data_IF_325456674297
#
_entry.id   IF_325456674297
#
_cell.length_a   1.000
_cell.length_b   1.000
_cell.length_c   1.000
_cell.angle_alpha   90.00
_cell.angle_beta   90.00
_cell.angle_gamma   90.00
#
_symmetry.space_group_name_H-M   'P 1'
#
loop_
_entity.id
_entity.type
_entity.pdbx_description
1 polymer ?
#
# COMPACT_ATOMS: atom_id res chain seq x y z
N UNK A 1 -4.64 18.72 -3.70
CA UNK A 1 -4.77 17.68 -2.14
C UNK A 1 -3.25 16.81 -2.13
N UNK A 2 -3.00 15.74 -3.28
CA UNK A 2 -1.65 15.34 -3.00
C UNK A 2 -0.51 16.28 -2.75
N UNK A 3 -0.51 17.66 -2.89
CA UNK A 3 0.63 18.21 -2.81
C UNK A 3 0.60 18.78 -1.29
N UNK A 4 -0.28 18.73 -0.30
CA UNK A 4 -0.31 19.10 1.04
C UNK A 4 0.28 17.86 1.81
N UNK A 5 -0.11 16.15 1.14
CA UNK A 5 1.15 15.28 1.83
C UNK A 5 2.32 15.50 1.60
N UNK A 6 2.53 15.69 0.56
CA UNK A 6 4.07 15.18 0.20
C UNK A 6 5.25 16.34 1.24
N UNK A 7 4.41 17.64 1.49
CA UNK A 7 5.05 18.63 1.83
C UNK A 7 5.05 18.43 3.90
N UNK A 8 4.68 17.57 3.91
CA UNK A 8 4.78 17.12 5.71
C UNK A 8 5.82 16.04 5.99
N UNK A 9 5.92 16.22 7.59
CA UNK A 9 7.40 15.17 7.60
C UNK A 9 6.74 13.60 7.38
N UNK A 10 7.17 12.68 7.40
CA UNK A 10 6.77 11.31 7.56
C UNK A 10 5.72 10.84 8.98
N UNK A 11 6.41 11.54 10.39
CA UNK A 11 5.20 11.35 11.17
C UNK A 11 4.16 11.63 11.12
N UNK A 12 3.95 13.44 10.41
CA UNK A 12 2.64 13.84 10.54
C UNK A 12 2.15 13.61 9.45
N UNK A 13 2.56 13.05 8.02
CA UNK A 13 2.00 11.88 7.44
C UNK A 13 1.07 10.74 7.93
N UNK A 14 1.91 9.88 8.68
CA UNK A 14 1.48 9.07 9.48
C UNK A 14 0.25 8.91 10.33
N UNK A 15 0.12 10.13 10.98
CA UNK A 15 -0.66 10.35 12.16
C UNK A 15 -1.76 11.24 11.35
N UNK A 16 -1.86 11.72 10.27
CA UNK A 16 -2.87 12.41 10.10
C UNK A 16 -4.27 12.12 9.81
N UNK A 17 -5.12 12.84 10.98
CA UNK A 17 -6.41 12.75 11.43
C UNK A 17 -6.63 12.03 12.57
N UNK A 18 -4.96 11.73 13.17
CA UNK A 18 -5.14 10.68 14.62
C UNK A 18 -4.07 11.00 15.03
N UNK A 19 -3.88 12.23 15.00
CA UNK A 19 -2.47 12.69 15.96
C UNK A 19 -3.05 11.93 17.08
N UNK A 20 -1.34 12.17 18.25
CA UNK A 20 -1.83 11.29 19.31
C UNK A 20 -1.47 13.21 19.99
N UNK A 21 -2.04 12.95 21.34
CA UNK A 21 -2.18 14.03 21.54
C UNK A 21 -1.39 14.12 23.57
N UNK A 22 -0.44 15.21 23.72
CA UNK A 22 -0.05 15.13 25.25
C UNK A 22 -1.23 14.71 26.25
N UNK A 23 -1.27 13.67 26.94
CA UNK A 23 -1.80 13.31 28.45
C UNK A 23 -1.82 14.66 29.28
N UNK A 24 -2.95 14.79 30.12
CA UNK A 24 -3.27 15.47 31.33
C UNK A 24 -4.23 17.30 30.70
N UNK A 25 -3.80 17.66 31.73
CA UNK A 25 -4.50 19.35 31.22
C UNK A 25 -3.89 19.93 29.99
N UNK A 26 -2.54 20.22 29.59
CA UNK A 26 -2.38 20.58 28.33
C UNK A 26 -2.99 19.91 27.06
N UNK A 27 -3.19 18.45 27.01
CA UNK A 27 -3.19 17.39 25.90
C UNK A 27 -5.33 17.59 26.12
N UNK A 28 -5.67 17.49 26.73
CA UNK A 28 -7.27 17.95 26.73
C UNK A 28 -7.85 19.26 26.35
N UNK A 29 -6.80 20.54 27.11
CA UNK A 29 -7.96 21.49 27.35
C UNK A 29 -6.83 22.23 25.75
N UNK A 30 -5.70 22.61 25.23
CA UNK A 30 -4.98 22.95 24.74
C UNK A 30 -4.61 22.42 23.57
N UNK A 31 -5.21 20.99 23.25
CA UNK A 31 -4.75 20.32 21.99
C UNK A 31 -3.43 20.19 21.95
N UNK A 32 -2.30 20.32 22.63
CA UNK A 32 -0.83 20.18 22.49
C UNK A 32 -0.63 18.50 21.96
N UNK A 33 -0.03 18.10 20.77
CA UNK A 33 0.36 17.03 20.38
C UNK A 33 1.72 16.26 21.25
N UNK A 34 1.08 15.56 21.20
CA UNK A 34 2.39 14.23 21.70
C UNK A 34 3.53 13.85 20.03
N UNK A 35 4.64 15.04 19.94
CA UNK A 35 5.22 14.19 18.58
C UNK A 35 6.29 13.49 19.06
N UNK A 36 6.44 13.48 20.16
CA UNK A 36 7.59 12.69 20.37
C UNK A 36 7.33 10.84 20.39
N UNK A 37 6.02 10.74 21.01
CA UNK A 37 4.71 9.87 20.93
C UNK A 37 4.81 9.04 19.45
N UNK A 38 4.48 10.28 18.69
CA UNK A 38 4.00 9.72 17.52
C UNK A 38 5.53 9.79 16.57
N UNK A 39 6.54 10.43 16.84
CA UNK A 39 8.16 10.14 15.96
C UNK A 39 8.52 8.48 16.16
N UNK A 40 8.01 7.86 17.59
CA UNK A 40 8.60 6.64 18.34
C UNK A 40 7.49 5.84 17.67
N UNK A 41 6.27 5.86 17.33
CA UNK A 41 5.11 4.89 17.02
C UNK A 41 5.71 4.77 15.37
N UNK A 42 5.83 5.91 14.50
CA UNK A 42 5.91 6.15 13.66
C UNK A 42 7.24 5.06 12.93
N UNK A 43 8.28 5.21 13.67
CA UNK A 43 9.52 4.41 13.48
C UNK A 43 9.56 3.27 14.06
N UNK A 44 8.27 2.75 14.73
CA UNK A 44 8.46 1.04 14.56
C UNK A 44 7.58 0.83 14.23
N UNK A 45 6.19 1.02 13.54
CA UNK A 45 5.51 1.11 12.22
C UNK A 45 6.30 0.64 11.23
N UNK A 46 7.05 2.10 10.64
CA UNK A 46 8.07 1.95 9.39
C UNK A 46 8.74 0.25 9.57
N UNK A 47 9.41 0.14 10.57
CA UNK A 47 10.47 -1.06 11.32
C UNK A 47 9.81 -2.23 11.26
N UNK A 48 8.53 -2.22 11.53
CA UNK A 48 7.76 -3.39 11.70
C UNK A 48 7.51 -3.93 9.98
N UNK A 49 6.92 -2.92 9.27
CA UNK A 49 7.13 -2.94 7.85
C UNK A 49 8.39 -3.88 7.18
N UNK A 50 9.66 -3.73 7.80
CA UNK A 50 10.86 -3.89 6.78
C UNK A 50 11.53 -2.54 6.55
N UNK A 51 10.98 -1.57 6.46
CA UNK A 51 11.08 -0.17 5.68
C UNK A 51 12.32 0.22 6.75
N UNK A 52 13.49 -0.34 6.54
CA UNK A 52 14.92 0.33 7.67
C UNK A 52 15.24 1.00 7.30
N UNK A 53 15.63 1.47 5.75
CA UNK A 53 15.75 2.28 5.19
C UNK A 53 15.63 3.83 5.38
N UNK A 54 14.73 3.90 6.21
CA UNK A 54 14.16 5.23 6.13
C UNK A 54 14.77 6.00 7.85
N UNK A 55 15.38 6.22 7.79
CA UNK A 55 16.25 7.04 9.14
C UNK A 55 15.66 7.99 9.79
N UNK A 56 15.52 9.06 8.94
CA UNK A 56 14.86 10.29 9.74
C UNK A 56 13.41 10.67 9.20
N UNK A 57 12.28 9.99 10.05
CA UNK A 57 11.21 10.18 10.32
C UNK A 57 10.35 11.64 10.39
N UNK A 58 11.41 12.56 10.60
CA UNK A 58 10.77 13.96 10.46
C UNK A 58 11.18 14.40 8.74
N UNK A 59 11.88 13.65 8.40
CA UNK A 59 12.04 14.23 6.77
C UNK A 59 10.70 14.61 6.06
N UNK A 60 11.05 15.46 5.01
CA UNK A 60 9.60 15.52 4.31
C UNK A 60 9.21 14.37 3.53
N UNK A 61 8.07 14.06 3.08
CA UNK A 61 7.93 12.48 2.17
C UNK A 61 8.52 12.81 0.88
N UNK A 62 8.38 14.03 0.28
CA UNK A 62 8.83 14.49 -0.83
C UNK A 62 10.40 13.84 -1.45
N UNK A 63 11.27 14.02 -0.21
CA UNK A 63 12.61 13.63 -0.22
C UNK A 63 12.95 12.52 -0.49
N UNK A 64 11.84 11.48 -0.24
CA UNK A 64 11.66 10.17 -0.44
C UNK A 64 11.42 9.37 -1.95
N UNK A 65 12.42 8.20 -1.83
CA UNK A 65 12.30 7.50 -3.02
C UNK A 65 10.77 7.23 -3.19
N UNK A 66 10.96 6.81 -4.48
CA UNK A 66 8.93 6.48 -5.05
C UNK A 66 8.82 5.02 -4.09
N UNK A 67 9.16 4.44 -3.86
CA UNK A 67 9.15 3.17 -3.34
C UNK A 67 9.23 3.22 -1.98
N UNK A 68 10.04 4.19 -1.13
CA UNK A 68 9.73 4.86 0.46
C UNK A 68 8.63 5.53 0.38
N UNK A 69 8.02 6.23 -0.93
CA UNK A 69 6.57 7.05 -0.16
C UNK A 69 6.04 5.85 -0.42
N UNK A 70 5.83 5.45 -1.00
CA UNK A 70 5.11 4.21 -1.04
C UNK A 70 5.14 3.74 0.32
N UNK A 71 6.21 2.83 0.55
CA UNK A 71 5.98 1.95 1.95
C UNK A 71 5.43 2.98 2.87
N UNK A 72 5.51 4.40 3.34
CA UNK A 72 4.86 5.12 3.92
C UNK A 72 3.53 5.24 3.80
N UNK A 73 2.87 5.35 2.83
CA UNK A 73 1.07 5.21 2.60
C UNK A 73 0.90 3.60 2.85
N UNK A 74 1.53 2.78 2.78
CA UNK A 74 1.70 1.19 2.91
C UNK A 74 1.23 1.53 4.64
N UNK A 75 2.50 2.10 5.39
CA UNK A 75 2.36 2.30 7.06
C UNK A 75 1.38 2.79 7.31
N UNK A 76 1.03 3.82 6.74
CA UNK A 76 -0.23 4.74 7.42
C UNK A 76 -1.28 3.70 6.53
N UNK A 77 -2.01 3.05 5.62
CA UNK A 77 -2.98 2.61 5.75
C UNK A 77 -2.99 1.34 6.38
N UNK A 78 -2.45 0.39 6.94
CA UNK A 78 -2.00 -0.58 7.92
C UNK A 78 -2.44 -0.29 9.29
N UNK A 79 -1.88 1.18 9.84
CA UNK A 79 -1.48 1.49 11.46
C UNK A 79 -2.26 1.63 11.97
N UNK A 80 -3.90 1.35 11.36
CA UNK A 80 -4.89 1.87 12.56
C UNK A 80 -6.84 1.13 12.62
N UNK A 81 -6.44 -0.08 12.91
CA UNK A 81 -6.86 -1.38 12.40
C UNK A 81 -7.60 -1.71 11.29
N UNK A 82 -6.44 -1.34 10.43
CA UNK A 82 -7.36 -1.59 8.90
C UNK A 82 -7.94 -3.07 8.58
N UNK A 83 -9.16 -2.94 8.20
CA UNK A 83 -9.82 -4.73 7.59
C UNK A 83 -9.36 -4.95 6.39
N UNK A 84 -8.73 -3.83 5.41
CA UNK A 84 -8.87 -3.76 3.86
C UNK A 84 -7.41 -3.01 3.34
N UNK A 85 -6.39 -3.40 2.66
CA UNK A 85 -5.53 -2.56 2.10
C UNK A 85 -6.13 -2.16 0.54
N UNK A 86 -6.51 -1.38 -0.31
CA UNK A 86 -6.50 -0.65 -1.23
C UNK A 86 -5.57 -0.43 -1.68
N UNK A 87 -4.80 -1.15 -3.13
CA UNK A 87 -3.11 -0.27 -3.69
C UNK A 87 -3.77 -0.05 -5.23
N UNK A 88 -3.80 0.78 -5.69
CA UNK A 88 -4.24 1.35 -6.89
C UNK A 88 -2.88 1.68 -7.34
N UNK A 89 -2.58 0.94 -8.54
CA UNK A 89 -0.98 0.76 -9.76
C UNK A 89 0.07 0.66 -9.01
N UNK A 90 0.38 0.44 -7.42
CA UNK A 90 1.52 0.78 -6.63
C UNK A 90 2.95 0.47 -7.29
N UNK A 91 3.14 -0.21 -7.87
CA UNK A 91 4.35 -0.11 -8.69
C UNK A 91 4.54 0.69 -10.14
N UNK A 92 3.39 2.13 -10.26
CA UNK A 92 3.12 2.29 -11.36
C UNK A 92 4.39 3.50 -11.77
N UNK A 93 5.51 3.91 -12.32
CA UNK A 93 6.62 4.92 -12.54
C UNK A 93 7.47 4.22 -11.88
N UNK A 94 7.66 3.68 -11.00
CA UNK A 94 9.06 2.77 -10.24
C UNK A 94 9.73 2.46 -10.88
N UNK A 95 11.21 1.84 -10.43
CA UNK A 95 12.33 1.54 -11.39
C UNK A 95 12.09 -0.29 -10.64
N UNK A 96 12.76 -0.99 -11.27
CA UNK A 96 12.77 -2.56 -10.90
C UNK A 96 13.20 -2.67 -9.21
N UNK A 97 13.81 -2.46 -8.86
CA UNK A 97 14.37 -2.57 -7.50
C UNK A 97 13.56 -1.51 -6.01
N UNK A 98 12.31 -0.78 -6.99
CA UNK A 98 11.49 -0.08 -5.90
C UNK A 98 10.28 -0.31 -6.20
N UNK A 99 9.94 -1.33 -7.53
CA UNK A 99 9.01 -1.84 -7.87
C UNK A 99 8.95 -3.58 -6.52
N UNK A 100 10.05 -4.24 -6.45
CA UNK A 100 10.23 -5.35 -5.86
C UNK A 100 10.31 -5.17 -3.99
N UNK A 101 10.99 -4.39 -3.92
CA UNK A 101 10.23 -3.68 -2.23
C UNK A 101 8.71 -3.48 -2.33
N UNK A 102 7.94 -2.74 -3.28
CA UNK A 102 6.63 -3.06 -2.67
C UNK A 102 5.78 -4.49 -2.89
N UNK A 103 6.53 -4.84 -3.67
CA UNK A 103 5.96 -6.53 -3.68
C UNK A 103 6.63 -7.29 -2.56
N UNK A 104 7.59 -6.85 -1.78
CA UNK A 104 7.92 -7.31 -0.63
C UNK A 104 6.74 -7.17 0.28
N UNK A 105 6.38 -5.56 0.29
CA UNK A 105 5.88 -5.16 1.25
C UNK A 105 4.36 -5.45 1.26
N UNK A 106 3.89 -6.13 0.26
CA UNK A 106 2.37 -6.41 0.04
C UNK A 106 2.37 -7.93 0.39
N UNK A 107 3.42 -8.54 0.59
CA UNK A 107 3.75 -9.67 1.09
C UNK A 107 3.82 -9.56 2.56
N UNK A 108 4.48 -8.47 3.45
CA UNK A 108 4.47 -8.75 4.59
C UNK A 108 3.40 -8.13 5.18
N UNK A 109 2.24 -7.34 4.21
CA UNK A 109 0.87 -6.56 4.57
C UNK A 109 0.29 -8.07 4.67
N UNK A 110 0.16 -8.79 3.86
CA UNK A 110 -0.91 -10.11 3.56
C UNK A 110 -0.13 -10.99 5.06
N UNK A 111 1.02 -11.24 5.57
CA UNK A 111 1.17 -12.12 6.50
C UNK A 111 1.10 -11.79 7.74
N UNK A 112 0.54 -10.91 7.58
CA UNK A 112 -0.08 -10.18 9.12
C UNK A 112 -2.07 -10.67 8.99
N UNK A 113 -1.97 -10.78 7.62
CA UNK A 113 -3.67 -11.73 7.75
C UNK A 113 -4.19 -10.10 7.27
N UNK A 114 -3.73 -9.28 6.78
CA UNK A 114 -4.17 -8.47 5.93
C UNK A 114 -4.81 -8.14 4.57
N UNK A 115 -6.25 -8.22 4.08
CA UNK A 115 -6.19 -8.83 2.38
C UNK A 115 -5.99 -7.26 1.73
N UNK A 116 -5.87 -7.81 1.12
CA UNK A 116 -5.45 -6.63 -0.11
C UNK A 116 -5.78 -7.27 -1.21
N UNK A 117 -6.93 -5.74 -1.79
CA UNK A 117 -6.90 -5.37 -2.80
C UNK A 117 -5.88 -4.82 -3.82
N UNK A 118 -5.20 -5.38 -4.99
CA UNK A 118 -4.68 -5.07 -5.65
C UNK A 118 -5.10 -4.52 -6.76
N UNK A 119 -5.17 -3.22 -7.51
CA UNK A 119 -5.78 -2.60 -9.01
C UNK A 119 -4.39 -2.63 -9.47
N UNK A 120 -3.70 -3.52 -11.15
CA UNK A 120 -2.77 -2.61 -11.72
C UNK A 120 -2.90 -3.96 -12.97
N UNK A 121 -2.04 -3.17 -14.08
CA UNK A 121 -2.04 -3.42 -15.11
C UNK A 121 -0.37 -4.74 -15.56
N UNK A 122 0.18 -4.56 -14.75
CA UNK A 122 1.78 -5.73 -14.94
C UNK A 122 1.49 -7.00 -14.00
N UNK A 123 0.90 -7.49 -15.17
CA UNK A 123 0.58 -8.71 -15.34
C UNK A 123 1.58 -9.52 -14.27
N UNK A 124 3.17 -9.44 -14.56
CA UNK A 124 3.88 -9.95 -13.71
C UNK A 124 3.82 -9.71 -12.42
N UNK A 125 3.66 -8.88 -11.61
CA UNK A 125 3.60 -8.49 -10.52
C UNK A 125 2.59 -9.29 -10.09
N UNK A 126 1.03 -8.57 -10.91
CA UNK A 126 -0.33 -9.58 -10.10
C UNK A 126 -0.07 -10.87 -9.91
N UNK A 127 0.48 -11.68 -10.97
CA UNK A 127 0.78 -13.38 -10.74
C UNK A 127 1.86 -13.65 -9.41
N UNK A 128 2.73 -12.86 -9.34
CA UNK A 128 3.71 -12.88 -7.99
C UNK A 128 3.06 -12.88 -6.84
N UNK A 129 2.28 -12.12 -6.85
CA UNK A 129 1.75 -11.57 -5.54
C UNK A 129 0.25 -12.20 -5.28
N UNK A 130 -0.35 -12.39 -6.38
CA UNK A 130 -1.95 -12.68 -6.16
C UNK A 130 -2.45 -13.99 -5.74
N UNK A 131 -3.10 -14.34 -4.78
CA UNK A 131 -4.09 -15.47 -4.49
C UNK A 131 -4.76 -15.65 -5.13
N UNK A 132 -5.74 -14.64 -6.20
CA UNK A 132 -7.03 -14.77 -7.02
C UNK A 132 -7.39 -13.83 -7.87
N UNK A 133 -7.20 -13.56 -8.79
CA UNK A 133 -7.23 -12.48 -10.49
C UNK A 133 -8.67 -12.38 -10.50
N UNK A 134 -9.12 -11.16 -10.65
CA UNK A 134 -10.15 -10.89 -10.81
C UNK A 134 -10.29 -9.79 -12.44
N UNK A 135 -10.31 -10.56 -13.59
CA UNK A 135 -10.51 -10.13 -14.62
C UNK A 135 -11.43 -9.07 -15.23
N UNK A 136 -11.42 -7.66 -15.24
CA UNK A 136 -12.10 -6.93 -15.70
C UNK A 136 -12.09 -6.37 -17.08
N UNK A 137 -13.31 -6.22 -18.08
CA UNK A 137 -13.10 -5.57 -19.20
C UNK A 137 -14.52 -4.59 -19.47
N UNK A 138 -14.52 -3.34 -19.73
CA UNK A 138 -15.58 -2.30 -20.37
C UNK A 138 -16.48 -2.26 -19.08
N UNK A 139 -16.68 -2.35 -17.73
CA UNK A 139 -16.92 -2.37 -16.76
C UNK A 139 -17.83 -3.59 -16.38
N UNK A 140 -17.47 -4.52 -16.77
CA UNK A 140 -18.05 -5.78 -16.21
C UNK A 140 -16.92 -6.42 -15.94
N UNK A 141 -16.79 -7.65 -14.75
CA UNK A 141 -16.05 -8.70 -14.21
C UNK A 141 -16.51 -9.80 -15.52
N UNK A 142 -15.63 -10.14 -16.12
CA UNK A 142 -15.57 -11.33 -17.09
C UNK A 142 -14.92 -12.85 -16.23
N UNK A 143 -14.09 -12.35 -15.57
CA UNK A 143 -14.12 -14.04 -14.70
C UNK A 143 -13.07 -13.73 -13.42
N UNK A 144 -12.65 -15.20 -12.68
CA UNK A 144 -11.90 -14.68 -11.59
C UNK A 144 -11.21 -16.50 -12.27
N UNK A 145 -9.75 -15.92 -12.04
CA UNK A 145 -8.40 -16.67 -12.23
C UNK A 145 -7.65 -17.55 -11.17
N UNK A 146 -7.39 -18.87 -11.12
CA UNK A 146 -6.12 -18.49 -10.13
C UNK A 146 -4.97 -18.59 -11.20
N UNK A 147 -4.05 -17.75 -10.21
CA UNK A 147 -2.22 -17.44 -10.94
C UNK A 147 -2.07 -18.79 -11.12
N UNK A 148 -1.75 -19.64 -9.42
CA UNK A 148 -1.31 -21.15 -10.16
C UNK A 148 -1.73 -22.19 -10.77
N UNK A 149 -3.03 -22.36 -11.43
CA UNK A 149 -3.66 -22.50 -12.46
C UNK A 149 -3.86 -22.22 -13.87
N UNK A 150 -3.84 -20.93 -14.26
CA UNK A 150 -3.23 -19.87 -15.17
C UNK A 150 -2.18 -19.58 -15.90
N UNK A 151 -2.07 -19.16 -16.89
CA UNK A 151 -0.71 -18.64 -17.54
C UNK A 151 -1.11 -17.17 -17.34
N UNK A 152 0.13 -16.44 -17.75
CA UNK A 152 -0.13 -15.25 -18.01
C UNK A 152 -0.82 -14.77 -19.31
N UNK A 153 -0.74 -15.34 -19.95
CA UNK A 153 -0.96 -15.08 -21.25
C UNK A 153 -2.72 -15.53 -21.44
N UNK A 154 -3.09 -16.10 -20.91
CA UNK A 154 -4.86 -16.21 -20.66
C UNK A 154 -5.56 -15.25 -20.20
N UNK A 155 -4.60 -15.01 -18.90
CA UNK A 155 -5.13 -13.64 -18.46
C UNK A 155 -5.20 -12.14 -19.40
N UNK A 156 -4.15 -11.92 -20.10
CA UNK A 156 -4.21 -10.93 -21.02
C UNK A 156 -5.16 -11.23 -22.32
N UNK A 157 -5.28 -12.59 -22.51
CA UNK A 157 -6.36 -12.82 -23.86
C UNK A 157 -7.83 -12.85 -23.19
N UNK A 158 -7.95 -13.26 -21.53
CA UNK A 158 -9.26 -12.61 -21.56
C UNK A 158 -9.05 -10.95 -21.24
N UNK A 159 -8.23 -10.65 -21.26
CA UNK A 159 -8.32 -8.72 -20.68
C UNK A 159 -8.70 -8.03 -22.40
N UNK A 160 -7.97 -8.53 -23.17
CA UNK A 160 -8.22 -8.17 -24.47
C UNK A 160 -9.32 -8.76 -25.71
N UNK A 161 -10.17 -9.66 -25.20
CA UNK A 161 -11.25 -10.17 -25.45
C UNK A 161 -10.75 -11.56 -26.71
N UNK A 162 -9.22 -11.65 -26.88
CA UNK A 162 -8.86 -12.66 -27.41
C UNK A 162 -9.64 -13.94 -27.58
N UNK A 163 -9.86 -14.40 -25.86
CA UNK A 163 -10.10 -15.68 -25.71
C UNK A 163 -11.41 -15.32 -24.66
N UNK A 164 -12.42 -15.87 -25.83
CA UNK A 164 -14.13 -15.92 -24.90
C UNK A 164 -13.87 -16.73 -23.79
N UNK A 165 -14.62 -16.12 -22.64
CA UNK A 165 -14.57 -16.65 -21.65
C UNK A 165 -15.88 -17.79 -21.34
N UNK A 166 -15.70 -19.24 -21.67
CA UNK A 166 -16.77 -20.25 -21.25
C UNK A 166 -17.04 -20.06 -19.96
N UNK A 167 -18.47 -19.21 -19.41
CA UNK A 167 -18.88 -19.20 -18.29
C UNK A 167 -19.39 -20.72 -17.51
N UNK A 168 -18.15 -21.84 -17.11
CA UNK A 168 -18.81 -22.65 -15.97
C UNK A 168 -19.37 -21.81 -14.62
N UNK A 169 -20.30 -22.32 -14.54
CA UNK A 169 -21.18 -22.43 -13.28
C UNK A 169 -21.06 -22.34 -12.28
#
# INVERSE_FOLDING_TARGET
SEMCIRDRSITDNMFLGREIRQKGFMGSFLKFLDKKAMADEARKRLSDLGLLTIQNINQLVETLSGGQRQGVAVARATSFGTKVVIMDEPTAALGVKESRRVLELIGEVRSRGIPIILISHNMPHVFEVADRIHIHRLGTRLCVIDPKKHEMSDAVAYMTGAKPVSYTH
#
